data_IF_672756685785
#
_entry.id   IF_672756685785
#
_cell.length_a   1.000
_cell.length_b   1.000
_cell.length_c   1.000
_cell.angle_alpha   90.00
_cell.angle_beta   90.00
_cell.angle_gamma   90.00
#
_symmetry.space_group_name_H-M   'P 1'
#
loop_
_entity.id
_entity.type
_entity.pdbx_description
1 polymer ?
#
# COMPACT_ATOMS: atom_id res chain seq x y z
N UNK A 1 -13.37 9.85 5.23
CA UNK A 1 -13.41 10.78 3.19
C UNK A 1 -12.84 10.30 2.79
N UNK A 2 -13.21 9.76 1.55
CA UNK A 2 -12.25 9.16 -0.09
C UNK A 2 -11.72 10.69 -0.67
N UNK A 3 -10.74 10.02 -0.17
CA UNK A 3 -9.40 11.08 -1.07
C UNK A 3 -8.06 10.57 -2.04
N UNK A 4 -7.50 11.42 -2.73
CA UNK A 4 -6.68 10.67 -3.15
C UNK A 4 -5.32 10.53 -2.22
N UNK A 5 -4.20 10.15 -2.49
CA UNK A 5 -2.92 10.28 -1.72
C UNK A 5 -2.29 11.50 -1.59
N UNK A 6 -2.40 12.52 -2.06
CA UNK A 6 -1.60 13.50 -2.43
C UNK A 6 -1.31 14.39 -0.83
N UNK A 7 -2.50 15.19 -0.51
CA UNK A 7 -2.40 15.82 0.54
C UNK A 7 -2.02 14.64 2.32
N UNK A 8 -2.60 13.65 2.18
CA UNK A 8 -2.08 12.38 3.30
C UNK A 8 -0.59 12.91 3.08
N UNK A 9 -0.05 12.21 1.91
CA UNK A 9 1.49 11.80 2.05
C UNK A 9 2.39 13.52 2.33
N UNK A 10 1.77 14.36 1.95
CA UNK A 10 2.42 15.31 1.79
C UNK A 10 2.19 15.88 3.24
N UNK A 11 1.30 15.49 4.41
CA UNK A 11 1.24 15.57 5.66
C UNK A 11 2.08 14.81 6.06
N UNK A 12 2.38 13.68 5.89
CA UNK A 12 3.08 12.68 6.07
C UNK A 12 4.99 13.17 6.26
N UNK A 13 5.14 13.64 5.08
CA UNK A 13 6.41 14.33 4.84
C UNK A 13 6.94 15.20 5.59
N UNK A 14 6.08 16.08 6.04
CA UNK A 14 5.83 17.53 6.96
C UNK A 14 6.07 16.93 8.58
N UNK A 15 4.87 16.18 8.78
CA UNK A 15 4.60 15.55 10.14
C UNK A 15 5.79 14.23 10.70
N UNK A 16 6.81 13.74 9.72
CA UNK A 16 7.42 12.72 9.71
C UNK A 16 7.07 11.55 10.20
N UNK A 17 5.86 11.28 9.35
CA UNK A 17 4.95 9.74 9.91
C UNK A 17 5.20 9.26 8.76
N UNK A 18 4.53 8.27 8.71
CA UNK A 18 4.37 7.36 7.54
C UNK A 18 2.67 6.57 7.37
N UNK A 19 2.01 6.65 6.47
CA UNK A 19 0.95 6.19 6.26
C UNK A 19 0.90 4.93 5.86
N UNK A 20 0.34 3.82 7.02
CA UNK A 20 0.16 2.48 5.78
C UNK A 20 -0.87 2.43 4.77
N UNK A 21 -0.15 1.20 3.83
CA UNK A 21 -1.07 0.56 3.15
C UNK A 21 -1.32 -0.48 3.42
N UNK A 22 -2.90 -1.05 3.46
CA UNK A 22 -2.99 -2.34 4.07
C UNK A 22 -3.56 -3.53 2.89
N UNK A 23 -3.09 -4.26 2.32
CA UNK A 23 -4.19 -4.70 1.29
C UNK A 23 -5.05 -5.60 1.53
N UNK A 24 -6.15 -5.48 1.03
CA UNK A 24 -7.49 -5.91 0.82
C UNK A 24 -7.67 -7.33 0.22
N UNK A 25 -8.55 -8.11 0.53
CA UNK A 25 -8.70 -9.01 -0.33
C UNK A 25 -10.61 -9.69 0.37
N UNK A 26 -11.34 -8.83 0.67
CA UNK A 26 -12.60 -8.82 0.51
C UNK A 26 -13.03 -7.98 1.59
N UNK A 27 -14.41 -8.62 2.27
CA UNK A 27 -15.34 -7.92 3.17
C UNK A 27 -14.72 -7.80 4.31
N UNK A 28 -14.00 -8.79 5.11
CA UNK A 28 -13.65 -8.72 6.92
C UNK A 28 -12.03 -8.09 6.67
N UNK A 29 -11.46 -7.77 5.92
CA UNK A 29 -10.30 -7.04 5.79
C UNK A 29 -10.20 -5.32 5.44
N UNK A 30 -11.78 -5.61 4.94
CA UNK A 30 -11.92 -3.56 4.32
C UNK A 30 -12.39 -3.51 5.90
N UNK A 31 -13.25 -4.10 6.72
CA UNK A 31 -13.93 -3.51 7.21
C UNK A 31 -13.32 -3.34 8.75
N UNK A 32 -12.38 -4.20 9.20
CA UNK A 32 -11.30 -4.18 10.08
C UNK A 32 -10.02 -3.20 9.82
N UNK A 33 -9.81 -3.48 8.45
CA UNK A 33 -8.65 -1.98 8.42
C UNK A 33 -9.61 -0.68 8.55
N UNK A 34 -10.98 -0.56 8.01
CA UNK A 34 -11.57 1.07 8.38
C UNK A 34 -11.67 1.37 9.58
N UNK A 35 -12.26 0.29 10.10
CA UNK A 35 -12.81 0.42 11.98
C UNK A 35 -11.62 0.66 12.86
N UNK A 36 -10.35 0.23 12.29
CA UNK A 36 -9.13 0.26 12.89
C UNK A 36 -8.29 1.37 12.93
N UNK A 37 -8.27 2.30 11.72
CA UNK A 37 -8.11 3.58 11.16
C UNK A 37 -9.07 4.55 11.77
N UNK A 38 -10.34 4.41 11.72
CA UNK A 38 -11.49 5.49 12.28
C UNK A 38 -11.29 5.69 13.69
N UNK A 39 -10.61 4.13 15.03
CA UNK A 39 -10.70 4.11 16.36
C UNK A 39 -9.11 4.69 16.08
N UNK A 40 -8.20 4.89 15.59
CA UNK A 40 -7.37 5.29 15.74
C UNK A 40 -7.28 7.08 15.50
N UNK A 41 -7.79 7.24 14.72
CA UNK A 41 -7.66 8.83 14.22
C UNK A 41 -6.41 8.99 13.11
N UNK A 42 -6.58 8.05 12.50
CA UNK A 42 -5.65 7.47 11.52
C UNK A 42 -5.55 7.52 10.05
N UNK A 43 -4.80 8.13 9.15
CA UNK A 43 -5.05 8.29 7.85
C UNK A 43 -5.07 6.87 7.24
N UNK A 44 -5.48 5.99 6.07
CA UNK A 44 -5.31 5.01 5.94
C UNK A 44 -5.35 4.64 3.94
N UNK A 45 -4.57 3.56 3.72
CA UNK A 45 -4.30 3.44 2.07
C UNK A 45 -5.19 1.56 2.29
N UNK A 46 -6.12 1.54 1.51
CA UNK A 46 -6.39 0.19 0.98
C UNK A 46 -6.16 -0.02 -0.36
N UNK A 47 -4.87 -0.78 -0.33
CA UNK A 47 -4.48 -1.41 -0.88
C UNK A 47 -4.71 -2.47 -1.65
N UNK A 48 -4.65 -2.47 -3.39
CA UNK A 48 -6.05 -3.82 -4.17
C UNK A 48 -5.16 -4.17 -5.28
N UNK A 49 -4.20 -4.98 -4.97
CA UNK A 49 -3.99 -5.77 -6.37
C UNK A 49 -4.71 -6.06 -7.46
N UNK A 50 -4.40 -6.52 -9.10
CA UNK A 50 -5.21 -6.74 -10.03
C UNK A 50 -5.52 -8.12 -9.33
N UNK A 51 -5.11 -9.21 -8.74
CA UNK A 51 -5.17 -10.40 -8.43
C UNK A 51 -6.88 -10.49 -7.59
N UNK A 52 -6.08 -9.13 -6.20
CA UNK A 52 -7.04 -9.36 -5.61
C UNK A 52 -8.27 -8.43 -5.79
N UNK A 53 -8.77 -7.68 -6.83
CA UNK A 53 -9.66 -7.36 -7.30
C UNK A 53 -10.58 -8.27 -8.34
N UNK A 54 -9.64 -9.27 -8.82
CA UNK A 54 -10.05 -10.13 -9.84
C UNK A 54 -11.16 -11.49 -9.04
N UNK A 55 -9.96 -11.52 -7.19
CA UNK A 55 -10.96 -12.80 -6.44
C UNK A 55 -12.08 -12.13 -6.23
N UNK A 56 -12.27 -10.44 -5.99
CA UNK A 56 -13.05 -9.73 -5.16
C UNK A 56 -14.41 -9.98 -6.30
N UNK A 57 -14.28 -9.81 -7.87
CA UNK A 57 -15.17 -9.76 -8.97
C UNK A 57 -14.74 -8.32 -9.20
N UNK A 58 -14.10 -8.09 -9.10
CA UNK A 58 -13.80 -6.83 -10.16
C UNK A 58 -13.46 -5.42 -9.56
N UNK A 59 -12.53 -4.07 -10.02
CA UNK A 59 -12.34 -2.92 -9.23
C UNK A 59 -14.09 -2.28 -8.91
N UNK A 60 -14.75 -2.40 -9.94
CA UNK A 60 -16.17 -1.65 -9.52
C UNK A 60 -16.92 -1.98 -8.19
N UNK A 61 -16.61 -3.97 -8.26
CA UNK A 61 -17.23 -4.47 -6.94
C UNK A 61 -16.49 -4.30 -5.69
N UNK A 62 -14.97 -4.03 -5.30
CA UNK A 62 -14.60 -3.11 -4.57
C UNK A 62 -14.39 -1.92 -3.94
N UNK A 63 -14.79 -0.94 -5.07
CA UNK A 63 -15.27 0.37 -4.91
C UNK A 63 -16.71 0.10 -4.01
N UNK A 64 -17.47 -0.27 -4.65
CA UNK A 64 -18.86 -0.19 -4.17
C UNK A 64 -18.91 -1.23 -3.01
N UNK A 65 -18.07 -2.06 -2.40
CA UNK A 65 -17.76 -2.72 -1.22
C UNK A 65 -16.93 -1.60 -0.20
N UNK A 66 -16.08 -1.24 -0.93
CA UNK A 66 -15.35 -0.38 0.44
C UNK A 66 -16.06 1.22 0.76
N UNK A 67 -17.24 1.65 -0.22
CA UNK A 67 -17.94 3.05 -0.11
C UNK A 67 -19.37 2.66 0.61
N UNK A 68 -19.80 1.15 0.53
CA UNK A 68 -21.27 0.68 1.45
C UNK A 68 -20.57 0.64 3.25
N UNK A 69 -19.11 0.33 3.05
CA UNK A 69 -18.81 0.34 4.73
C UNK A 69 -18.11 1.48 5.22
N UNK A 70 -17.81 2.41 4.19
CA UNK A 70 -17.14 3.86 4.33
C UNK A 70 -18.93 4.49 5.15
N UNK A 71 -19.38 4.53 4.75
CA UNK A 71 -20.87 4.92 4.54
C UNK A 71 -21.48 3.95 5.66
N UNK A 72 -21.91 3.28 5.95
CA UNK A 72 -22.05 2.51 7.32
C UNK A 72 -21.45 2.82 8.30
N UNK A 73 -20.63 2.50 8.35
CA UNK A 73 -19.47 2.30 9.45
C UNK A 73 -19.09 3.87 10.16
N UNK A 74 -19.36 5.04 9.40
CA UNK A 74 -19.47 6.56 9.80
C UNK A 74 -18.25 6.70 9.88
N UNK A 75 -17.05 6.27 8.87
CA UNK A 75 -15.81 6.73 8.92
C UNK A 75 -15.41 7.76 8.04
N UNK A 76 -14.68 8.59 8.96
CA UNK A 76 -14.40 10.15 9.26
C UNK A 76 -12.86 10.63 8.40
N UNK A 77 -11.96 9.28 8.76
CA UNK A 77 -10.67 9.38 8.62
C UNK A 77 -10.50 9.39 7.18
N UNK A 78 -9.49 9.82 6.48
CA UNK A 78 -9.01 10.41 4.99
C UNK A 78 -8.35 8.59 4.85
N UNK A 79 -9.00 8.03 3.65
CA UNK A 79 -9.11 6.52 3.38
C UNK A 79 -9.32 6.75 1.64
N UNK A 80 -7.80 5.98 1.31
CA UNK A 80 -7.52 6.04 -0.18
C UNK A 80 -8.09 4.64 -0.32
N UNK A 81 -8.44 4.44 -1.87
CA UNK A 81 -8.48 3.34 -2.55
C UNK A 81 -7.32 3.34 -3.90
N UNK A 82 -6.53 2.26 -3.36
CA UNK A 82 -5.05 2.51 -4.34
C UNK A 82 -5.37 1.30 -5.09
N UNK A 83 -5.05 1.32 -6.46
CA UNK A 83 -4.11 0.16 -7.30
C UNK A 83 -2.78 -0.42 -7.09
N UNK A 84 -2.73 -1.30 -6.36
CA UNK A 84 -1.15 -1.78 -5.89
C UNK A 84 -0.55 -2.58 -7.18
N UNK A 85 0.50 -1.92 -8.21
CA UNK A 85 1.23 -2.70 -8.91
C UNK A 85 0.23 -3.21 -10.05
N UNK A 86 0.06 -1.80 -10.61
CA UNK A 86 -0.98 -1.68 -11.98
C UNK A 86 0.12 -2.17 -12.76
N UNK A 87 -0.36 -3.15 -13.71
CA UNK A 87 0.90 -3.34 -14.89
C UNK A 87 0.84 -3.47 -16.60
N UNK A 88 -0.19 -2.27 -16.32
CA UNK A 88 -0.88 -1.41 -17.77
C UNK A 88 -1.73 -0.67 -17.26
N UNK A 89 -1.78 0.38 -18.39
CA UNK A 89 -2.07 1.89 -18.79
C UNK A 89 -3.73 0.88 -18.79
N UNK A 90 -4.08 0.25 -19.24
CA UNK A 90 -5.41 -0.38 -19.44
C UNK A 90 -6.11 -0.71 -17.82
N UNK A 91 -5.13 -1.05 -17.03
CA UNK A 91 -5.72 -1.58 -15.79
C UNK A 91 -5.90 -0.82 -14.58
N UNK A 92 -4.65 0.31 -14.82
CA UNK A 92 -4.78 1.44 -14.17
C UNK A 92 -6.03 2.62 -14.76
N UNK A 93 -6.08 2.34 -15.73
CA UNK A 93 -7.55 2.85 -16.22
C UNK A 93 -8.91 2.53 -15.82
N UNK A 94 -9.10 1.12 -15.81
CA UNK A 94 -10.18 0.37 -15.54
C UNK A 94 -10.50 0.57 -14.21
N UNK A 95 -9.57 0.67 -12.97
CA UNK A 95 -9.46 1.12 -11.81
C UNK A 95 -10.26 2.62 -11.32
N UNK A 96 -9.29 3.34 -12.04
CA UNK A 96 -9.58 4.87 -11.88
C UNK A 96 -11.10 5.18 -12.61
N UNK A 97 -11.74 4.70 -14.39
CA UNK A 97 -13.18 4.91 -14.18
C UNK A 97 -13.76 3.75 -13.01
N UNK A 98 -13.29 2.79 -12.28
CA UNK A 98 -14.74 2.21 -10.99
C UNK A 98 -14.21 2.94 -10.21
N UNK A 99 -13.69 4.10 -9.98
CA UNK A 99 -13.52 5.29 -8.53
C UNK A 99 -12.34 5.05 -8.20
N UNK A 100 -11.25 4.13 -8.17
CA UNK A 100 -10.00 4.27 -7.44
C UNK A 100 -9.49 5.98 -7.23
N UNK A 101 -9.00 5.89 -6.48
CA UNK A 101 -8.39 7.62 -6.04
C UNK A 101 -7.24 7.46 -5.80
N UNK A 102 -6.44 6.28 -6.44
CA UNK A 102 -4.98 6.47 -6.57
C UNK A 102 -4.64 4.89 -7.33
N UNK A 103 -3.83 5.26 -8.23
CA UNK A 103 -3.44 3.86 -8.99
C UNK A 103 -1.76 3.85 -8.88
N UNK A 104 -1.08 2.50 -8.81
CA UNK A 104 -0.08 2.57 -9.11
C UNK A 104 0.16 1.82 -10.64
N UNK A 105 1.40 2.72 -11.10
CA UNK A 105 1.65 1.93 -12.37
C UNK A 105 3.41 1.16 -11.97
N UNK A 106 3.79 0.04 -12.33
CA UNK A 106 4.90 -0.75 -12.31
C UNK A 106 5.67 -0.88 -13.67
N UNK A 107 6.22 -0.03 -13.94
CA UNK A 107 7.34 0.06 -14.86
C UNK A 107 8.29 -0.84 -14.82
N UNK A 108 8.93 -0.92 -13.66
CA UNK A 108 9.99 -1.10 -12.66
C UNK A 108 10.85 -2.48 -13.72
N UNK A 109 10.28 -2.95 -14.25
CA UNK A 109 10.47 -4.16 -15.19
C UNK A 109 11.57 -3.96 -16.78
N UNK A 110 10.69 -2.41 -16.80
CA UNK A 110 10.92 -1.71 -18.27
C UNK A 110 12.40 -1.13 -18.11
N UNK A 111 12.97 -0.31 -19.33
CA UNK A 111 13.98 0.14 -19.11
C UNK A 111 13.27 1.65 -19.07
N UNK A 112 14.22 2.78 -18.21
CA UNK A 112 13.47 3.72 -17.70
C UNK A 112 12.93 4.61 -18.53
N UNK A 113 13.33 4.63 -19.91
CA UNK A 113 12.71 5.51 -20.83
C UNK A 113 11.13 5.04 -21.15
N UNK A 114 10.80 3.92 -21.56
CA UNK A 114 9.61 3.03 -21.55
C UNK A 114 8.67 3.70 -19.97
N UNK A 115 9.61 3.13 -19.19
CA UNK A 115 8.97 3.16 -17.66
C UNK A 115 8.73 4.58 -17.57
N UNK A 116 8.96 5.94 -17.72
CA UNK A 116 8.78 7.06 -17.65
C UNK A 116 7.54 7.18 -19.00
N UNK A 117 7.10 6.50 -20.14
CA UNK A 117 6.43 6.55 -21.07
C UNK A 117 5.03 5.95 -20.58
N UNK A 118 4.96 4.74 -19.98
CA UNK A 118 4.33 4.64 -19.24
C UNK A 118 3.40 5.10 -18.25
N UNK A 119 4.14 5.56 -16.94
CA UNK A 119 4.04 6.48 -16.15
C UNK A 119 3.43 7.52 -16.54
N UNK A 120 4.06 8.50 -17.52
CA UNK A 120 3.29 9.39 -18.26
C UNK A 120 1.97 9.56 -18.54
N UNK A 121 1.42 8.28 -19.60
CA UNK A 121 0.32 8.16 -20.26
C UNK A 121 -1.04 8.15 -18.71
N UNK A 122 -0.33 7.17 -17.60
CA UNK A 122 -1.33 6.79 -16.51
C UNK A 122 -1.52 8.75 -15.61
N UNK A 123 -0.30 9.03 -15.60
CA UNK A 123 -0.71 10.28 -15.04
C UNK A 123 -1.39 11.37 -15.71
N UNK A 124 -1.21 11.35 -16.69
CA UNK A 124 -1.83 12.54 -17.37
C UNK A 124 -4.02 12.16 -17.18
N UNK A 125 -3.68 10.52 -17.30
CA UNK A 125 -5.39 10.28 -17.39
C UNK A 125 -5.69 10.40 -15.60
N UNK A 126 -4.97 9.94 -14.81
CA UNK A 126 -5.07 9.62 -13.41
C UNK A 126 -5.42 11.23 -13.61
N UNK A 127 -4.72 12.44 -13.47
CA UNK A 127 -4.92 13.48 -12.98
C UNK A 127 -6.48 14.41 -13.84
N UNK A 128 -6.40 14.41 -14.85
CA UNK A 128 -7.24 14.44 -15.77
C UNK A 128 -8.98 14.10 -14.50
N UNK A 129 -9.01 12.94 -13.63
CA UNK A 129 -9.96 12.39 -12.83
C UNK A 129 -9.78 13.00 -11.27
N UNK A 130 -8.67 14.18 -10.83
CA UNK A 130 -8.41 13.94 -9.59
C UNK A 130 -7.97 12.89 -8.75
N UNK A 131 -7.63 11.99 -9.21
CA UNK A 131 -6.65 10.42 -8.81
C UNK A 131 -5.31 10.98 -8.51
N UNK A 132 -4.33 10.40 -7.72
CA UNK A 132 -2.91 10.12 -7.56
C UNK A 132 -2.08 9.09 -8.29
N UNK A 133 -1.37 9.17 -8.60
CA UNK A 133 -0.28 8.28 -9.38
C UNK A 133 1.25 8.09 -8.07
N UNK A 134 1.40 6.91 -8.13
CA UNK A 134 2.79 6.37 -7.69
C UNK A 134 3.22 5.53 -8.97
N UNK A 135 4.65 5.53 -8.80
CA UNK A 135 5.59 5.01 -9.31
C UNK A 135 6.66 4.18 -8.85
N UNK A 136 7.15 2.97 -9.34
CA UNK A 136 8.78 2.57 -8.85
C UNK A 136 9.82 2.16 -9.95
N UNK A 137 10.64 2.87 -9.02
CA UNK A 137 12.06 2.30 -9.80
C UNK A 137 12.79 1.56 -8.96
N UNK A 138 13.65 0.73 -9.89
CA UNK A 138 14.30 -0.59 -9.39
C UNK A 138 13.40 -1.94 -9.18
N UNK A 139 14.11 -2.91 -8.73
CA UNK A 139 12.66 -3.71 -8.54
C UNK A 139 12.79 -4.16 -7.07
N UNK A 140 11.59 -4.81 -6.56
CA UNK A 140 11.29 -5.09 -5.34
C UNK A 140 11.84 -6.75 -5.18
N UNK A 141 12.35 -6.92 -4.26
CA UNK A 141 12.79 -8.59 -4.38
C UNK A 141 11.03 -9.03 -4.02
N UNK A 142 11.54 -10.68 -3.86
CA UNK A 142 10.10 -11.68 -3.52
C UNK A 142 9.09 -11.65 -4.12
N UNK A 143 7.84 -12.32 -3.48
CA UNK A 143 6.99 -12.59 -4.82
C UNK A 143 5.57 -12.04 -4.45
N UNK A 144 4.77 -10.93 -5.35
CA UNK A 144 3.58 -10.83 -4.77
C UNK A 144 2.93 -11.14 -6.26
N UNK A 145 1.70 -11.49 -5.77
CA UNK A 145 0.27 -12.29 -6.46
C UNK A 145 0.85 -12.48 -8.05
N UNK A 146 2.08 -13.76 -8.03
CA UNK A 146 2.64 -14.70 -8.43
C UNK A 146 4.14 -14.04 -9.36
N UNK A 147 3.87 -12.85 -9.13
CA UNK A 147 5.44 -12.12 -9.82
C UNK A 147 6.68 -12.18 -9.07
N UNK A 148 7.60 -12.86 -9.32
CA UNK A 148 8.75 -13.15 -8.50
C UNK A 148 9.91 -12.61 -9.11
N UNK A 149 10.38 -11.09 -8.43
CA UNK A 149 11.77 -10.30 -8.16
C UNK A 149 12.81 -10.30 -8.28
N UNK A 150 14.30 -10.18 -8.46
CA UNK A 150 15.18 -10.00 -7.82
C UNK A 150 15.28 -8.88 -7.27
N UNK A 151 16.14 -8.60 -6.48
CA UNK A 151 16.57 -7.14 -5.60
C UNK A 151 17.36 -6.30 -7.04
N UNK A 152 17.12 -5.15 -7.23
CA UNK A 152 17.68 -4.40 -8.44
C UNK A 152 17.40 -2.91 -7.24
N UNK A 153 18.30 -2.47 -6.75
CA UNK A 153 18.26 -1.07 -6.22
C UNK A 153 17.97 0.37 -7.31
N UNK A 154 17.13 1.23 -6.72
CA UNK A 154 16.80 2.23 -7.73
C UNK A 154 17.91 2.89 -8.04
N UNK A 155 18.29 3.74 -9.24
CA UNK A 155 19.37 4.67 -9.18
C UNK A 155 18.31 5.95 -9.38
N UNK A 156 19.35 6.94 -8.44
CA UNK A 156 19.01 7.92 -7.95
C UNK A 156 18.75 9.08 -9.52
N UNK A 157 19.17 8.90 -10.48
CA UNK A 157 18.84 9.69 -11.81
C UNK A 157 17.76 8.98 -12.43
N UNK A 158 17.68 7.85 -12.50
CA UNK A 158 16.20 7.52 -12.92
C UNK A 158 14.90 7.99 -12.06
N UNK A 159 15.30 8.04 -10.68
CA UNK A 159 14.18 8.63 -10.16
C UNK A 159 13.69 9.61 -10.11
N UNK A 160 15.26 10.38 -10.45
CA UNK A 160 15.05 12.16 -10.81
C UNK A 160 14.38 12.41 -12.15
N UNK A 161 14.42 11.50 -13.20
CA UNK A 161 14.06 12.03 -14.50
C UNK A 161 12.52 11.30 -14.69
N UNK A 162 12.45 10.43 -13.58
CA UNK A 162 11.08 9.11 -13.33
C UNK A 162 9.76 10.58 -12.93
N UNK A 163 10.68 11.24 -11.88
CA UNK A 163 9.21 12.08 -10.95
C UNK A 163 9.45 13.35 -12.39
N UNK A 164 10.22 14.29 -12.50
CA UNK A 164 10.39 15.12 -13.37
C UNK A 164 9.73 15.20 -14.75
N UNK A 165 9.95 14.25 -15.20
CA UNK A 165 9.67 13.71 -16.66
C UNK A 165 7.92 13.37 -17.09
N UNK A 166 7.67 12.49 -15.89
CA UNK A 166 6.60 11.73 -15.96
C UNK A 166 5.19 12.81 -14.84
N UNK A 167 5.63 13.18 -13.64
CA UNK A 167 5.05 14.11 -13.05
C UNK A 167 4.07 13.31 -12.00
N UNK A 168 4.76 12.05 -11.31
CA UNK A 168 4.29 11.47 -9.89
C UNK A 168 3.59 12.06 -8.95
N UNK A 169 3.02 11.67 -8.18
CA UNK A 169 2.47 12.14 -7.10
C UNK A 169 3.52 11.44 -5.52
N UNK A 170 4.00 10.36 -6.08
CA UNK A 170 4.56 9.91 -5.02
C UNK A 170 5.64 8.99 -6.05
N UNK A 171 7.23 8.42 -5.55
CA UNK A 171 7.57 7.53 -5.88
C UNK A 171 8.13 5.95 -5.04
N UNK A 172 8.21 4.89 -5.63
CA UNK A 172 8.70 3.98 -4.72
C UNK A 172 10.43 3.26 -4.79
N UNK A 173 11.08 3.79 -4.58
CA UNK A 173 12.40 3.69 -4.88
C UNK A 173 12.61 1.87 -4.18
N UNK A 174 12.91 0.98 -5.01
CA UNK A 174 13.50 -0.20 -4.22
C UNK A 174 14.78 -0.05 -3.77
N UNK A 175 14.87 -0.10 -2.56
CA UNK A 175 16.20 -0.48 -1.63
C UNK A 175 16.60 -1.43 -1.09
N UNK A 176 15.88 -2.46 -1.31
CA UNK A 176 16.34 -3.64 -0.35
C UNK A 176 15.54 -4.03 0.34
N UNK A 177 13.94 -3.73 0.53
CA UNK A 177 13.30 -4.41 0.85
C UNK A 177 12.55 -5.17 -0.15
N UNK A 178 11.87 -6.52 0.08
CA UNK A 178 11.19 -7.32 -0.31
C UNK A 178 9.50 -7.98 -0.03
N UNK A 179 9.03 -8.52 -1.28
CA UNK A 179 7.42 -9.16 -0.50
C UNK A 179 7.53 -9.90 0.07
N UNK A 180 7.17 -10.68 0.83
CA UNK A 180 6.48 -11.66 1.89
C UNK A 180 7.83 -11.99 3.00
N UNK A 181 8.16 -12.90 3.62
CA UNK A 181 9.10 -13.03 4.70
C UNK A 181 10.30 -12.96 4.33
N UNK A 182 10.78 -12.43 5.12
CA UNK A 182 12.53 -12.09 4.83
C UNK A 182 13.27 -13.30 5.18
N UNK A 183 14.25 -13.41 3.72
CA UNK A 183 15.27 -14.73 4.68
C UNK A 183 16.32 -13.98 5.46
N UNK A 184 16.87 -14.19 6.24
CA UNK A 184 17.50 -13.25 7.00
C UNK A 184 16.96 -11.48 7.86
N UNK A 185 18.16 -10.89 7.65
CA UNK A 185 17.69 -9.25 8.31
C UNK A 185 17.69 -9.05 7.28
N UNK A 186 16.60 -7.85 7.31
CA UNK A 186 16.50 -6.85 6.16
C UNK A 186 17.49 -5.87 6.47
N UNK A 187 18.07 -5.23 4.91
CA UNK A 187 19.22 -4.68 4.38
C UNK A 187 18.34 -3.50 3.84
N UNK A 188 18.25 -2.36 4.20
CA UNK A 188 17.93 -1.42 3.84
C UNK A 188 18.70 -0.18 3.31
N UNK A 189 18.71 0.66 1.98
CA UNK A 189 19.08 1.53 1.41
C UNK A 189 19.11 3.00 2.26
N UNK A 190 19.41 3.20 3.27
CA UNK A 190 19.01 4.47 4.33
C UNK A 190 19.97 5.84 3.46
N UNK A 191 21.01 5.83 3.22
CA UNK A 191 21.64 6.96 2.46
C UNK A 191 21.03 7.15 1.21
N UNK A 192 20.43 5.77 0.17
CA UNK A 192 20.22 6.47 -0.98
C UNK A 192 18.52 6.60 -0.68
N UNK A 193 17.80 6.44 0.21
CA UNK A 193 16.47 7.10 0.26
C UNK A 193 16.83 8.57 0.76
N UNK A 194 17.85 8.73 1.96
CA UNK A 194 17.96 10.57 1.79
C UNK A 194 18.31 11.09 0.39
N UNK A 195 19.13 10.50 0.16
CA UNK A 195 19.27 11.07 -1.53
C UNK A 195 18.43 11.26 -2.56
N UNK A 196 17.86 10.40 -3.10
CA UNK A 196 16.62 10.44 -3.50
C UNK A 196 15.48 11.39 -3.23
N UNK A 197 15.19 11.12 -1.95
CA UNK A 197 13.99 12.14 -1.43
C UNK A 197 15.05 13.93 -1.64
N UNK A 198 16.09 13.79 -1.03
CA UNK A 198 16.49 14.96 -1.41
C UNK A 198 16.78 16.06 -3.04
N UNK A 199 16.72 14.96 -3.66
CA UNK A 199 16.72 14.84 -4.99
C UNK A 199 15.39 15.19 -6.00
N UNK A 200 14.14 14.48 -5.53
CA UNK A 200 13.20 14.62 -6.01
C UNK A 200 12.00 15.61 -5.12
N UNK A 201 12.23 15.41 -4.20
CA UNK A 201 11.46 16.15 -2.95
C UNK A 201 10.04 15.70 -2.65
N UNK A 202 9.59 14.15 -3.15
CA UNK A 202 8.48 12.81 -2.88
C UNK A 202 8.62 12.37 -2.05
N UNK A 203 7.26 12.61 -1.99
CA UNK A 203 7.06 11.41 -0.42
C UNK A 203 7.45 10.46 -1.53
N UNK A 204 8.47 9.53 -0.74
CA UNK A 204 9.05 8.05 -0.78
C UNK A 204 7.77 7.07 -0.08
N UNK A 205 7.70 6.00 -0.88
CA UNK A 205 6.96 4.55 -0.70
C UNK A 205 7.87 3.36 -0.44
N UNK A 206 7.88 2.30 0.44
CA UNK A 206 8.60 1.05 1.00
C UNK A 206 7.55 0.52 1.30
N UNK A 207 7.78 -0.67 -0.03
CA UNK A 207 7.05 -1.88 -0.57
C UNK A 207 7.76 -3.08 0.45
N UNK A 208 7.12 -4.04 0.68
CA UNK A 208 7.61 -4.91 1.59
C UNK A 208 7.80 -4.44 3.10
N UNK A 209 6.78 -4.51 3.89
CA UNK A 209 7.36 -3.60 5.07
C UNK A 209 6.84 -4.90 5.79
N UNK A 210 6.64 -5.87 5.64
CA UNK A 210 6.25 -6.89 6.57
C UNK A 210 7.49 -7.75 7.19
N UNK A 211 7.87 -7.77 8.40
CA UNK A 211 8.71 -8.47 8.54
C UNK A 211 10.33 -7.47 9.52
N UNK A 212 10.20 -6.40 8.98
CA UNK A 212 11.23 -4.92 8.67
C UNK A 212 11.14 -4.68 10.67
N UNK A 213 12.14 -4.64 10.95
CA UNK A 213 12.36 -4.26 12.45
C UNK A 213 11.94 -2.73 12.49
N UNK A 214 11.23 -2.24 13.65
CA UNK A 214 10.83 -1.06 14.25
C UNK A 214 11.61 -0.07 14.21
N UNK A 215 12.96 -0.29 14.47
CA UNK A 215 14.20 0.66 14.41
C UNK A 215 14.43 1.03 13.09
N UNK A 216 14.00 0.05 12.10
CA UNK A 216 14.34 0.14 10.48
C UNK A 216 13.58 1.31 9.81
N UNK A 217 12.02 1.13 10.37
CA UNK A 217 10.81 1.36 9.87
C UNK A 217 10.95 2.88 10.24
N UNK A 218 11.33 3.08 11.22
CA UNK A 218 11.06 4.59 12.06
C UNK A 218 12.45 5.29 11.37
N UNK A 219 13.80 4.71 11.21
CA UNK A 219 15.13 5.22 10.34
C UNK A 219 14.27 5.07 8.72
N UNK A 220 13.97 4.40 7.88
CA UNK A 220 13.07 4.69 6.73
C UNK A 220 12.24 6.19 6.27
N UNK A 221 11.47 6.16 7.76
CA UNK A 221 10.70 7.21 7.68
C UNK A 221 11.33 8.84 7.82
N UNK A 222 12.35 8.21 8.62
CA UNK A 222 13.38 9.53 8.86
C UNK A 222 13.95 9.83 7.22
N UNK A 223 14.31 8.87 6.80
CA UNK A 223 14.73 9.23 5.45
C UNK A 223 13.82 9.61 4.00
N UNK A 224 12.80 9.47 4.42
CA UNK A 224 11.71 10.78 3.57
C UNK A 224 10.45 9.69 3.09
N UNK A 225 10.39 8.28 4.20
CA UNK A 225 9.70 7.46 3.66
C UNK A 225 7.93 7.63 4.40
N UNK A 226 6.70 7.87 3.57
CA UNK A 226 5.85 8.55 3.73
C UNK A 226 4.90 7.61 3.61
N UNK A 227 4.80 6.55 2.70
CA UNK A 227 3.83 5.24 2.47
C UNK A 227 4.51 4.07 2.95
N UNK A 228 4.05 3.23 4.00
CA UNK A 228 4.52 1.70 3.39
C UNK A 228 3.45 0.80 3.29
N UNK A 229 3.43 -0.28 2.68
CA UNK A 229 2.98 -1.29 2.34
C UNK A 229 3.24 -2.46 3.01
N UNK A 230 1.55 -3.17 3.79
CA UNK A 230 1.39 -4.44 4.35
C UNK A 230 0.74 -5.23 4.10
N UNK A 231 1.05 -6.39 3.90
CA UNK A 231 -0.17 -7.64 3.48
C UNK A 231 0.21 -8.63 4.07
N UNK A 232 1.25 -9.43 3.96
CA UNK A 232 1.66 -10.53 4.28
C UNK A 232 1.80 -10.90 5.87
N UNK A 233 2.04 -9.78 6.79
CA UNK A 233 1.61 -9.67 7.74
C UNK A 233 -0.11 -9.47 8.62
N UNK A 234 -0.90 -9.27 7.87
CA UNK A 234 -2.13 -8.95 8.17
C UNK A 234 -2.53 -10.89 7.94
N UNK A 235 -1.87 -11.02 6.79
CA UNK A 235 -2.61 -12.49 6.10
C UNK A 235 -1.82 -13.92 7.00
N UNK A 236 -1.00 -13.29 7.95
CA UNK A 236 -0.26 -14.48 9.10
C UNK A 236 -1.05 -14.46 10.29
N UNK A 237 -1.52 -13.18 10.69
CA UNK A 237 -2.07 -12.76 11.91
C UNK A 237 -3.23 -13.91 11.43
N UNK A 238 -4.52 -13.57 10.60
CA UNK A 238 -5.58 -13.80 10.48
C UNK A 238 -4.90 -15.73 10.06
N UNK A 239 -4.32 -16.20 9.39
CA UNK A 239 -4.41 -17.61 9.21
C UNK A 239 -4.07 -18.44 10.90
N UNK A 240 -3.19 -17.51 10.90
CA UNK A 240 -2.66 -18.27 12.81
C UNK A 240 -4.27 -18.28 13.63
N UNK A 241 -4.95 -16.94 13.39
CA UNK A 241 -6.16 -16.65 14.42
C UNK A 241 -7.36 -17.95 13.78
N UNK A 242 -7.63 -17.99 12.86
CA UNK A 242 -8.61 -18.99 12.16
C UNK A 242 -8.38 -20.07 12.30
N UNK A 243 -7.19 -20.90 12.57
CA UNK A 243 -6.56 -22.25 13.01
C UNK A 243 -7.11 -22.79 14.20
N UNK A 244 -6.85 -21.51 14.92
CA UNK A 244 -6.99 -21.13 16.52
C UNK A 244 -8.44 -21.59 16.88
N UNK A 245 -8.79 -21.12 16.34
CA UNK A 245 -10.59 -20.43 16.04
C UNK A 245 -11.42 -22.39 15.75
N UNK A 246 -10.52 -22.95 14.52
CA UNK A 246 -10.86 -23.97 14.20
C UNK A 246 -11.23 -25.23 15.11
N UNK A 247 -9.86 -24.75 15.78
CA UNK A 247 -9.44 -26.06 16.87
C UNK A 247 -10.18 -25.70 18.16
N UNK A 248 -10.64 -24.98 18.68
CA UNK A 248 -11.23 -24.28 19.68
C UNK A 248 -12.71 -25.01 19.43
N UNK A 249 -13.23 -25.00 17.98
CA UNK A 249 -14.47 -25.08 17.85
C UNK A 249 -14.96 -25.72 16.66
N UNK A 250 -14.00 -27.37 16.29
CA UNK A 250 -13.82 -28.05 15.12
C UNK A 250 -15.76 -28.40 14.31
N UNK A 251 -16.77 -28.35 15.17
CA UNK A 251 -18.02 -28.43 14.82
C UNK A 251 -18.53 -26.98 14.19
N UNK A 252 -17.82 -25.76 13.99
CA UNK A 252 -18.23 -24.20 14.15
C UNK A 252 -18.02 -24.47 12.21
N UNK A 253 -19.89 -24.45 11.69
CA UNK A 253 -20.02 -24.61 9.90
C UNK A 253 -20.31 -22.80 9.57
N UNK A 254 -20.69 -22.21 10.52
CA UNK A 254 -21.41 -20.45 10.06
C UNK A 254 -19.97 -19.87 10.28
N UNK A 255 -19.79 -19.04 8.80
CA UNK A 255 -18.75 -18.87 8.63
C UNK A 255 -18.52 -17.22 9.32
N UNK A 256 -19.39 -16.67 9.76
CA UNK A 256 -19.69 -15.82 10.85
C UNK A 256 -18.78 -15.99 12.04
N UNK A 257 -18.86 -17.12 12.51
CA UNK A 257 -18.54 -17.92 13.54
C UNK A 257 -16.76 -18.47 13.58
N UNK A 258 -16.39 -18.31 12.63
CA UNK A 258 -14.81 -18.50 12.50
C UNK A 258 -13.86 -17.15 11.95
N UNK A 259 -14.89 -16.43 10.61
CA UNK A 259 -13.98 -15.56 10.10
C UNK A 259 -14.23 -14.52 11.09
N UNK A 260 -15.20 -13.92 11.52
CA UNK A 260 -15.75 -12.97 12.00
C UNK A 260 -14.44 -12.59 13.43
N UNK A 261 -14.42 -14.09 14.41
CA UNK A 261 -13.36 -13.60 15.17
C UNK A 261 -11.68 -13.49 14.85
N UNK A 262 -11.42 -14.50 13.58
CA UNK A 262 -10.21 -14.34 13.63
C UNK A 262 -9.86 -12.85 12.58
N UNK A 263 -10.92 -12.16 12.02
CA UNK A 263 -10.57 -10.99 11.42
C UNK A 263 -9.90 -10.22 12.50
N UNK A 264 -10.56 -10.27 13.80
CA UNK A 264 -9.42 -9.20 14.56
C UNK A 264 -8.46 -9.36 15.09
N UNK A 265 -7.91 -10.36 14.72
CA UNK A 265 -6.15 -10.40 14.48
C UNK A 265 -5.60 -9.72 13.61
N UNK A 266 -6.49 -9.25 12.43
CA UNK A 266 -6.10 -8.24 11.38
C UNK A 266 -6.14 -7.02 12.36
N UNK A 267 -6.97 -6.22 13.05
CA UNK A 267 -7.11 -4.90 13.30
C UNK A 267 -5.83 -4.66 14.81
N UNK A 268 -5.72 -5.88 14.89
CA UNK A 268 -4.20 -5.59 16.04
C UNK A 268 -2.89 -5.46 14.99
N UNK A 269 -2.42 -6.13 14.17
CA UNK A 269 -1.54 -6.15 13.04
C UNK A 269 -1.74 -4.36 12.48
N UNK A 270 -2.92 -3.97 12.61
CA UNK A 270 -3.00 -2.66 11.60
C UNK A 270 -2.79 -1.79 12.74
N UNK A 271 -3.57 -1.78 13.75
CA UNK A 271 -2.94 -1.05 15.45
C UNK A 271 -1.61 -1.10 15.57
N UNK A 272 -0.68 -1.87 15.52
CA UNK A 272 0.49 -2.26 15.70
C UNK A 272 1.32 -1.09 14.78
N UNK A 273 1.08 -1.44 13.37
CA UNK A 273 1.76 -0.55 12.49
C UNK A 273 1.44 0.76 12.66
N UNK A 274 0.36 1.42 12.70
CA UNK A 274 0.09 2.59 12.74
C UNK A 274 0.84 3.27 13.92
N UNK A 275 0.69 2.75 14.65
CA UNK A 275 1.64 3.16 15.78
C UNK A 275 2.95 3.18 15.57
N UNK A 276 3.33 1.95 14.88
CA UNK A 276 5.20 1.94 14.67
C UNK A 276 5.55 3.21 13.97
N UNK A 277 4.34 3.44 12.50
CA UNK A 277 4.25 4.15 11.67
C UNK A 277 4.15 6.16 11.89
N UNK A 278 3.88 5.74 13.05
CA UNK A 278 3.56 6.91 13.96
C UNK A 278 2.15 7.96 13.19
N UNK A 279 1.55 7.10 12.30
CA UNK A 279 0.00 8.06 12.04
C UNK A 279 -1.12 7.86 12.73
N UNK A 280 -0.67 7.42 14.05
CA UNK A 280 -1.71 7.86 15.42
C UNK A 280 -2.17 9.22 15.11
N UNK A 281 -3.53 9.27 15.54
CA UNK A 281 -3.94 10.96 15.68
C UNK A 281 -3.52 12.04 14.27
N UNK A 282 -3.51 11.32 13.34
CA UNK A 282 -2.85 12.11 11.55
C UNK A 282 -4.08 12.24 11.06
N UNK A 283 -5.11 12.02 11.48
CA UNK A 283 -6.38 12.13 10.22
C UNK A 283 -6.87 13.52 10.25
#
# INVERSE_FOLDING_TARGET
MLVNMVEMLNKAKEGKYAVGQFNINNLEWTRRILETAQKNNAPVILGVSEGAAKYMGGFKTVVGMVKGLHEDLGITVPVAIHLDHGQSFENCKKALDAGFTSVMIDGSHHPIDENIAMTKQVVEYAHAMGASVEAEVGTVGGNEDGVIGGIKYADKDECVRLVNEAGVDCLAPALGSVHGPYKGEPVLGFVEMAEIKEATDKPLVLHGGTGIPDEKIQKAISCGTCKINVNTECQLAFHKEIQKVLAENPKAYDPRKFIGPASQAISAAVEEKMNVFGCVNKA
#
